data_IF_547764557524
#
_entry.id   IF_547764557524
#
_cell.length_a   1.000
_cell.length_b   1.000
_cell.length_c   1.000
_cell.angle_alpha   90.00
_cell.angle_beta   90.00
_cell.angle_gamma   90.00
#
_symmetry.space_group_name_H-M   'P 1'
#
loop_
_entity.id
_entity.type
_entity.pdbx_description
1 polymer ?
#
# COMPACT_ATOMS: atom_id res chain seq x y z
N UNK A 1 11.88 -6.04 -16.02
CA UNK A 1 11.46 -4.84 -16.32
C UNK A 1 10.61 -4.35 -14.98
N UNK A 2 9.37 -4.66 -14.73
CA UNK A 2 8.98 -4.83 -13.19
C UNK A 2 9.72 -5.52 -12.35
N UNK A 3 9.99 -6.22 -12.32
CA UNK A 3 10.89 -7.40 -11.06
C UNK A 3 12.48 -6.17 -10.72
N UNK A 4 12.47 -4.83 -11.42
CA UNK A 4 13.85 -3.87 -11.22
C UNK A 4 13.96 -3.45 -9.89
N UNK A 5 12.57 -3.45 -9.78
CA UNK A 5 12.10 -2.27 -8.68
C UNK A 5 11.71 -3.55 -7.23
N UNK A 6 11.63 -4.71 -7.17
CA UNK A 6 11.26 -5.90 -6.97
C UNK A 6 11.83 -5.41 -5.11
N UNK A 7 11.67 -4.90 -3.44
CA UNK A 7 12.10 -5.26 -3.09
C UNK A 7 13.13 -3.79 -2.68
N UNK A 8 12.83 -2.77 -3.49
CA UNK A 8 13.17 -1.39 -3.45
C UNK A 8 12.27 -0.77 -2.49
N UNK A 9 12.52 -0.16 -1.50
CA UNK A 9 11.72 1.22 -0.56
C UNK A 9 11.38 2.44 -1.83
N UNK A 10 10.41 2.34 -1.87
CA UNK A 10 9.98 3.53 -2.89
C UNK A 10 8.72 4.43 -1.99
N UNK A 11 8.74 5.54 -1.97
CA UNK A 11 7.68 6.73 -1.75
C UNK A 11 6.51 7.20 -2.72
N UNK A 12 5.33 6.99 -2.50
CA UNK A 12 4.23 7.42 -3.16
C UNK A 12 3.28 9.01 -2.59
N UNK A 13 3.43 9.75 -3.73
CA UNK A 13 2.69 11.00 -2.72
C UNK A 13 1.21 11.35 -3.18
N UNK A 14 0.64 12.30 -2.59
CA UNK A 14 -0.69 12.56 -2.64
C UNK A 14 -1.77 11.56 -3.71
N UNK A 15 -1.87 10.44 -2.56
CA UNK A 15 -3.03 9.48 -3.07
C UNK A 15 -4.49 9.17 -2.72
N UNK A 16 -5.24 9.07 -3.25
CA UNK A 16 -6.27 8.83 -2.54
C UNK A 16 -7.22 7.46 -2.59
N UNK A 17 -7.74 6.66 -1.89
CA UNK A 17 -7.86 5.17 -1.94
C UNK A 17 -9.06 4.75 -2.81
N UNK A 18 -9.29 4.27 -4.02
CA UNK A 18 -10.22 3.83 -4.86
C UNK A 18 -11.03 2.48 -4.71
N UNK A 19 -10.53 1.43 -3.68
CA UNK A 19 -10.87 0.29 -3.38
C UNK A 19 -10.61 0.00 -2.45
N UNK A 20 -11.18 0.00 -1.57
CA UNK A 20 -11.15 -0.62 0.30
C UNK A 20 -10.66 -1.36 0.60
N UNK A 21 -11.50 -2.47 -0.20
CA UNK A 21 -11.15 -3.64 0.01
C UNK A 21 -10.74 -4.98 -1.07
N UNK A 22 -9.49 -5.09 -1.64
CA UNK A 22 -9.41 -6.13 -2.02
C UNK A 22 -9.37 -7.59 -1.82
N UNK A 23 -9.61 -7.55 -0.31
CA UNK A 23 -9.62 -8.95 0.20
C UNK A 23 -8.07 -9.01 0.66
N UNK A 24 -7.84 -10.05 1.96
CA UNK A 24 -6.60 -9.75 2.60
C UNK A 24 -5.63 -8.89 3.28
N UNK A 25 -6.58 -7.78 3.39
CA UNK A 25 -5.80 -6.42 3.89
C UNK A 25 -5.60 -5.92 3.33
N UNK A 26 -5.75 -6.20 1.87
CA UNK A 26 -4.98 -5.08 0.78
C UNK A 26 -6.12 -3.86 0.60
N UNK A 27 -5.70 -2.72 -0.32
CA UNK A 27 -6.50 -1.87 -0.82
C UNK A 27 -5.86 -1.32 -1.77
N UNK A 28 -6.56 -0.85 -2.55
CA UNK A 28 -6.23 0.14 -3.71
C UNK A 28 -5.97 1.46 -3.53
N UNK A 29 -5.11 2.72 -4.14
CA UNK A 29 -5.20 3.71 -4.38
C UNK A 29 -4.92 4.31 -5.50
N UNK A 30 -4.84 5.73 -5.79
CA UNK A 30 -4.91 6.35 -7.45
C UNK A 30 -3.91 5.61 -7.73
N UNK A 31 -3.92 5.64 -9.44
CA UNK A 31 -3.14 4.94 -10.19
C UNK A 31 -3.20 2.99 -10.27
N UNK A 32 -4.35 2.16 -9.62
CA UNK A 32 -4.49 1.32 -9.28
C UNK A 32 -3.37 0.45 -8.35
N UNK A 33 -2.34 1.15 -7.80
CA UNK A 33 -1.83 0.58 -6.82
C UNK A 33 -1.99 0.26 -5.49
N UNK A 34 -1.91 -0.98 -5.75
CA UNK A 34 -2.19 -1.89 -4.08
C UNK A 34 -1.25 -2.09 -3.05
N UNK A 35 -1.46 -1.54 -1.69
CA UNK A 35 -1.19 -1.42 -0.54
C UNK A 35 -1.81 -2.75 0.36
N UNK A 36 -0.33 -3.27 0.12
CA UNK A 36 -0.15 -4.91 1.14
C UNK A 36 -0.56 -5.13 2.79
N UNK A 37 -0.65 -6.22 3.57
CA UNK A 37 -0.24 -5.56 5.41
C UNK A 37 0.83 -6.93 5.95
N UNK A 38 1.29 -7.01 4.71
CA UNK A 38 2.55 -8.11 4.80
C UNK A 38 3.44 -8.07 5.93
N UNK A 39 3.74 -6.88 6.48
CA UNK A 39 4.50 -6.58 7.57
C UNK A 39 3.72 -6.51 8.73
N UNK A 40 2.62 -6.00 8.91
CA UNK A 40 1.43 -5.61 9.81
C UNK A 40 1.22 -6.61 11.16
N UNK A 41 1.11 -7.13 11.76
CA UNK A 41 0.14 -7.58 12.58
C UNK A 41 -1.01 -7.55 12.21
N UNK A 42 -2.54 -8.47 12.00
CA UNK A 42 -3.73 -7.87 11.52
C UNK A 42 -4.16 -7.16 12.64
N UNK A 43 -4.17 -7.35 13.84
CA UNK A 43 -4.62 -6.05 14.94
C UNK A 43 -4.18 -4.89 14.84
N UNK A 44 -3.35 -5.10 14.51
CA UNK A 44 -2.67 -3.17 13.68
C UNK A 44 -2.89 -3.03 12.54
N UNK A 45 -3.21 -3.57 11.48
CA UNK A 45 -3.82 -3.34 10.48
C UNK A 45 -4.91 -2.91 10.31
N UNK A 46 -5.07 -0.95 9.42
CA UNK A 46 -6.67 -1.26 9.46
C UNK A 46 -6.70 -0.88 7.96
N UNK A 47 -8.16 -1.39 7.44
CA UNK A 47 -8.05 -0.94 6.41
C UNK A 47 -8.87 0.61 6.34
N UNK A 48 -8.29 1.19 5.02
CA UNK A 48 -8.96 2.76 5.41
C UNK A 48 -10.65 2.66 4.53
N UNK A 49 -11.05 3.63 4.44
CA UNK A 49 -11.90 3.99 3.82
C UNK A 49 -12.29 4.35 2.81
N UNK A 50 -13.17 4.32 1.66
CA UNK A 50 -13.12 5.03 0.22
C UNK A 50 -13.02 6.30 0.49
N UNK A 51 -12.14 6.89 -0.58
CA UNK A 51 -12.16 8.54 -0.76
C UNK A 51 -11.01 9.23 0.62
N UNK A 52 -10.43 7.96 1.65
CA UNK A 52 -9.53 8.63 2.46
C UNK A 52 -7.89 8.76 1.82
N UNK A 53 -7.50 9.84 2.12
CA UNK A 53 -6.31 10.36 1.42
C UNK A 53 -4.96 10.41 2.53
N UNK A 54 -4.00 10.20 1.45
CA UNK A 54 -2.53 10.13 1.86
C UNK A 54 -2.09 11.09 1.17
N UNK A 55 -1.08 12.22 2.06
CA UNK A 55 0.35 13.08 1.68
C UNK A 55 1.63 12.17 1.11
N UNK A 56 1.63 10.76 1.84
CA UNK A 56 2.45 9.88 1.30
C UNK A 56 2.35 8.26 1.70
N UNK A 57 2.79 7.72 0.77
CA UNK A 57 2.66 5.87 1.24
C UNK A 57 3.91 5.63 0.96
N UNK A 58 4.87 5.03 2.02
CA UNK A 58 6.32 4.30 1.87
C UNK A 58 6.36 2.97 2.33
N UNK A 59 7.04 2.27 1.60
CA UNK A 59 7.33 0.65 1.69
C UNK A 59 7.88 -0.02 0.53
N UNK A 60 8.58 -0.39 0.88
CA UNK A 60 8.99 -1.56 0.15
C UNK A 60 8.46 -2.54 -1.46
N UNK A 61 8.32 -2.23 -2.19
CA UNK A 61 7.91 -2.74 -3.56
C UNK A 61 7.64 -4.27 -3.43
N UNK A 62 6.76 -4.79 -3.49
CA UNK A 62 7.07 -6.78 -3.44
C UNK A 62 5.79 -7.28 -4.67
N UNK A 63 6.34 -8.29 -5.03
CA UNK A 63 4.90 -8.96 -6.61
C UNK A 63 5.03 -10.04 -5.96
N UNK A 64 3.56 -10.13 -5.97
CA UNK A 64 2.80 -11.58 -5.40
C UNK A 64 1.84 -11.74 -6.48
N UNK A 65 1.12 -13.03 -6.78
CA UNK A 65 -0.28 -12.97 -7.68
C UNK A 65 -0.54 -12.32 -8.92
N UNK A 66 0.83 -12.04 -9.53
CA UNK A 66 1.28 -11.42 -10.60
C UNK A 66 0.70 -9.42 -10.69
N UNK A 67 1.08 -8.99 -9.51
CA UNK A 67 0.42 -7.98 -8.89
C UNK A 67 1.84 -7.55 -8.29
N UNK A 68 2.43 -5.97 -8.27
CA UNK A 68 3.23 -5.70 -7.48
C UNK A 68 2.18 -4.46 -6.55
N UNK A 69 3.25 -4.61 -5.28
CA UNK A 69 2.85 -3.80 -4.33
C UNK A 69 2.98 -3.38 -3.62
N UNK A 70 3.51 -1.92 -2.75
CA UNK A 70 3.91 -1.20 -1.84
C UNK A 70 3.13 -1.98 -0.47
N UNK A 71 4.25 -2.46 0.58
CA UNK A 71 4.14 -3.09 1.71
C UNK A 71 4.77 -1.68 2.71
N UNK A 72 3.86 -1.15 3.21
CA UNK A 72 3.93 0.17 4.20
C UNK A 72 5.03 -1.13 5.35
N UNK A 73 6.11 -0.55 6.00
CA UNK A 73 6.76 -1.33 7.05
C UNK A 73 5.99 -1.30 8.75
N UNK A 74 5.84 -0.19 9.06
CA UNK A 74 4.66 0.01 9.99
C UNK A 74 3.75 1.51 9.69
N UNK A 75 2.86 1.55 10.81
CA UNK A 75 1.86 3.22 10.77
C UNK A 75 2.76 4.39 10.25
N UNK A 76 4.02 4.26 10.56
CA UNK A 76 4.68 5.85 10.23
C UNK A 76 4.58 5.77 8.51
N UNK A 77 4.91 5.02 7.72
CA UNK A 77 5.28 5.05 6.51
C UNK A 77 3.55 5.66 5.54
N UNK A 78 2.31 5.45 6.34
CA UNK A 78 0.98 5.73 6.21
C UNK A 78 0.67 7.23 6.56
N UNK A 79 0.97 7.87 6.05
CA UNK A 79 0.71 9.30 6.44
C UNK A 79 -0.39 9.99 5.53
N UNK A 80 -1.60 10.46 6.57
CA UNK A 80 -2.76 10.48 6.13
C UNK A 80 -2.86 12.36 5.85
N UNK A 81 -3.77 13.12 4.90
CA UNK A 81 -4.22 14.04 4.86
C UNK A 81 -5.16 15.19 6.15
#
# INVERSE_FOLDING_TARGET
MAEDYEGVLIQVADVSVTNEDLGYGEFEVTGGLVVTDIFFDQDSWTLPALDDAYTSITGPLTYSYEVNKIAPRDASDLVAN
#
